data_IF_383160130712
#
_entry.id   IF_383160130712
#
_cell.length_a   1.000
_cell.length_b   1.000
_cell.length_c   1.000
_cell.angle_alpha   90.00
_cell.angle_beta   90.00
_cell.angle_gamma   90.00
#
_symmetry.space_group_name_H-M   'P 1'
#
loop_
_entity.id
_entity.type
_entity.pdbx_description
1 polymer ?
#
# COMPACT_ATOMS: atom_id res chain seq x y z
N UNK A 1 16.59 17.89 -9.17
CA UNK A 1 15.66 18.87 -10.22
C UNK A 1 15.39 17.15 -10.49
N UNK A 2 14.14 16.54 -10.28
CA UNK A 2 13.85 14.88 -10.57
C UNK A 2 13.44 14.86 -11.76
N UNK A 3 14.25 14.22 -12.53
CA UNK A 3 14.28 13.68 -13.93
C UNK A 3 12.64 12.40 -14.22
N UNK A 4 11.94 12.77 -13.26
CA UNK A 4 10.69 11.54 -12.74
C UNK A 4 9.88 12.13 -12.10
N UNK A 5 8.59 12.07 -12.68
CA UNK A 5 7.21 12.46 -12.01
C UNK A 5 6.81 11.09 -11.30
N UNK A 6 6.45 11.22 -9.91
CA UNK A 6 6.08 10.03 -8.86
C UNK A 6 4.38 9.88 -8.90
N UNK A 7 3.54 9.33 -9.26
CA UNK A 7 2.22 9.08 -8.82
C UNK A 7 2.25 7.93 -7.68
N UNK A 8 1.47 8.33 -6.55
CA UNK A 8 1.38 7.07 -5.39
C UNK A 8 0.14 6.90 -5.66
N UNK A 9 -0.26 5.48 -5.88
CA UNK A 9 -1.30 4.61 -6.19
C UNK A 9 -1.30 3.47 -4.84
N UNK A 10 -2.49 3.35 -4.75
CA UNK A 10 -3.68 2.04 -4.26
C UNK A 10 -2.79 1.60 -2.67
N UNK A 11 -3.52 1.96 -1.34
CA UNK A 11 -2.93 1.30 -0.52
C UNK A 11 -3.61 0.61 -0.41
N UNK A 12 -3.64 -0.99 -0.47
CA UNK A 12 -4.42 -2.36 0.27
C UNK A 12 -3.89 -2.99 1.85
N UNK A 13 -4.63 -3.15 2.16
CA UNK A 13 -4.48 -3.74 3.89
C UNK A 13 -5.23 -4.59 3.97
N UNK A 14 -4.11 -5.57 4.72
CA UNK A 14 -4.57 -7.14 4.87
C UNK A 14 -4.28 -7.57 5.96
N UNK A 15 -4.77 -7.79 6.56
CA UNK A 15 -4.89 -8.22 8.15
C UNK A 15 -5.28 -9.80 8.29
N UNK A 16 -4.51 -10.49 9.62
CA UNK A 16 -5.13 -11.94 10.14
C UNK A 16 -5.74 -11.62 11.43
N UNK A 17 -6.88 -12.62 11.58
CA UNK A 17 -7.51 -12.45 12.42
C UNK A 17 -6.29 -13.17 14.14
N UNK A 18 -6.57 -12.95 15.26
CA UNK A 18 -6.46 -13.81 16.56
C UNK A 18 -6.63 -14.79 16.43
N UNK A 19 -8.04 -15.65 15.99
CA UNK A 19 -8.73 -16.51 16.19
C UNK A 19 -7.94 -17.92 15.22
N UNK A 20 -7.18 -17.01 13.74
CA UNK A 20 -6.89 -17.38 12.71
C UNK A 20 -5.27 -17.11 12.39
N UNK A 21 -4.66 -17.23 13.71
CA UNK A 21 -2.99 -17.31 14.43
C UNK A 21 -2.41 -18.20 13.31
N UNK A 22 -1.46 -18.04 12.95
CA UNK A 22 -0.70 -19.04 12.43
C UNK A 22 -1.51 -20.04 11.45
N UNK A 23 -2.11 -19.24 10.92
CA UNK A 23 -3.07 -19.83 9.30
C UNK A 23 -2.48 -19.06 8.37
N UNK A 24 -3.12 -19.47 6.89
CA UNK A 24 -3.08 -18.65 5.37
C UNK A 24 -3.92 -17.94 5.36
N UNK A 25 -4.91 -17.48 6.54
CA UNK A 25 -6.44 -16.74 6.58
C UNK A 25 -5.86 -15.16 6.17
N UNK A 26 -6.28 -14.50 5.20
CA UNK A 26 -6.01 -13.11 5.45
C UNK A 26 -7.63 -12.47 5.07
N UNK A 27 -7.57 -10.89 5.39
CA UNK A 27 -9.12 -10.23 5.30
C UNK A 27 -7.85 -8.79 4.63
N UNK A 28 -8.82 -8.82 4.17
CA UNK A 28 -8.63 -7.17 3.65
C UNK A 28 -9.19 -5.61 3.93
N UNK A 29 -8.61 -4.67 4.16
CA UNK A 29 -9.18 -4.04 4.76
C UNK A 29 -9.10 -2.68 3.41
N UNK A 30 -10.55 -2.08 2.69
CA UNK A 30 -10.64 -1.19 2.56
C UNK A 30 -10.04 0.25 2.63
N UNK A 31 -9.61 0.45 4.01
CA UNK A 31 -9.00 2.39 4.23
C UNK A 31 -8.33 1.68 5.43
N UNK A 32 -7.41 2.29 5.67
CA UNK A 32 -6.05 2.36 6.87
C UNK A 32 -7.00 2.27 8.27
N UNK A 33 -8.50 3.14 8.01
CA UNK A 33 -8.92 2.91 9.05
C UNK A 33 -9.97 2.04 9.76
N UNK A 34 -10.43 1.17 8.87
CA UNK A 34 -10.66 0.30 9.07
C UNK A 34 -10.17 -0.99 9.87
N UNK A 35 -8.99 -1.06 9.22
CA UNK A 35 -7.27 -2.01 9.82
C UNK A 35 -7.56 -1.23 11.37
N UNK A 36 -7.29 -0.19 11.31
CA UNK A 36 -6.92 0.22 13.16
C UNK A 36 -8.06 0.61 14.25
N UNK A 37 -9.47 0.25 13.29
CA UNK A 37 -10.41 0.06 14.01
C UNK A 37 -10.73 -1.69 14.35
N UNK A 38 -10.35 -2.41 14.10
CA UNK A 38 -10.05 -3.88 14.20
C UNK A 38 -8.95 -3.62 15.17
N UNK A 39 -7.74 -3.16 14.88
CA UNK A 39 -6.53 -3.04 15.95
C UNK A 39 -6.71 -3.35 17.12
N UNK A 40 -7.36 -1.77 17.71
CA UNK A 40 -8.08 -1.25 18.80
C UNK A 40 -8.86 -2.35 19.20
N UNK A 41 -9.85 -3.02 18.65
CA UNK A 41 -10.74 -4.14 18.86
C UNK A 41 -10.25 -5.36 19.80
N UNK A 42 -8.89 -5.53 18.97
CA UNK A 42 -8.04 -6.43 19.66
C UNK A 42 -8.08 -7.64 18.94
N UNK A 43 -8.94 -7.97 17.67
CA UNK A 43 -9.01 -8.28 16.62
C UNK A 43 -7.99 -8.79 15.71
N UNK A 44 -7.18 -8.07 15.29
CA UNK A 44 -5.93 -8.18 14.36
C UNK A 44 -4.48 -8.92 15.04
N UNK A 45 -4.14 -10.02 15.18
CA UNK A 45 -3.20 -11.14 15.03
C UNK A 45 -1.84 -10.31 13.86
N UNK A 46 -2.05 -10.13 13.33
CA UNK A 46 -0.90 -9.37 12.14
C UNK A 46 -1.68 -8.51 10.87
N UNK A 47 -0.66 -7.39 10.47
CA UNK A 47 -1.47 -6.77 9.24
C UNK A 47 -0.04 -6.71 8.46
N UNK A 48 -0.51 -6.56 6.96
CA UNK A 48 0.67 -5.97 5.79
C UNK A 48 0.02 -4.77 5.77
N UNK A 49 0.81 -4.17 4.73
CA UNK A 49 0.49 -2.53 3.99
C UNK A 49 1.25 -3.28 2.78
N UNK A 50 0.23 -3.15 1.41
CA UNK A 50 0.77 -2.91 -0.18
C UNK A 50 0.45 -1.70 -0.49
N UNK A 51 1.86 -1.14 -0.92
CA UNK A 51 1.67 0.71 -1.69
C UNK A 51 2.91 0.21 -3.18
N UNK A 52 1.94 0.96 -3.87
CA UNK A 52 2.20 0.74 -5.17
C UNK A 52 2.23 2.32 -5.81
N UNK A 53 3.71 2.37 -5.89
CA UNK A 53 4.44 3.74 -6.53
C UNK A 53 4.50 3.85 -8.05
N UNK A 54 4.28 4.55 -9.18
CA UNK A 54 4.61 4.75 -10.27
C UNK A 54 5.56 6.15 -10.13
N UNK A 55 6.71 5.22 -11.27
CA UNK A 55 7.75 6.69 -11.15
C UNK A 55 7.35 6.73 -13.10
N UNK A 56 7.44 7.94 -13.75
CA UNK A 56 7.29 8.35 -14.97
C UNK A 56 8.16 9.22 -15.44
N UNK A 57 9.57 8.99 -16.41
CA UNK A 57 10.11 9.61 -16.78
C UNK A 57 9.64 10.79 -17.47
N UNK A 58 10.55 12.41 -17.07
CA UNK A 58 10.19 13.28 -18.06
C UNK A 58 10.74 13.50 -19.07
N UNK A 59 9.88 12.93 -20.06
CA UNK A 59 10.69 12.92 -21.70
C UNK A 59 10.73 14.51 -21.83
N UNK A 60 10.91 16.12 -21.08
CA UNK A 60 10.83 17.20 -21.51
C UNK A 60 12.62 17.22 -21.74
N UNK A 61 13.23 16.57 -21.33
CA UNK A 61 14.95 16.51 -21.65
C UNK A 61 15.25 16.09 -22.84
N UNK A 62 14.98 15.29 -23.38
CA UNK A 62 15.71 14.82 -24.84
C UNK A 62 15.27 15.20 -26.15
N UNK A 63 14.38 16.70 -25.72
CA UNK A 63 13.67 17.41 -27.23
C UNK A 63 14.69 18.79 -27.44
N UNK A 64 15.97 18.67 -26.86
CA UNK A 64 16.77 19.25 -27.63
C UNK A 64 18.22 19.22 -27.65
N UNK A 65 18.25 18.34 -28.88
CA UNK A 65 19.76 18.17 -29.20
C UNK A 65 19.46 18.15 -31.08
N UNK A 66 19.95 18.78 -31.97
CA UNK A 66 19.87 19.26 -33.42
C UNK A 66 18.72 19.42 -33.58
#
# INVERSE_FOLDING_TARGET
MDDYGVADTTHVYYYTLVRDAYTNEEHRAQTRKDLEKKITQGLVFSFREVTSKFYFINKSKHRRSR
#
